data_IF_366667894814
#
_entry.id   IF_366667894814
#
_cell.length_a   1.000
_cell.length_b   1.000
_cell.length_c   1.000
_cell.angle_alpha   90.00
_cell.angle_beta   90.00
_cell.angle_gamma   90.00
#
_symmetry.space_group_name_H-M   'P 1'
#
loop_
_entity.id
_entity.type
_entity.pdbx_description
1 polymer ?
#
# COMPACT_ATOMS: atom_id res chain seq x y z
N UNK A 1 12.23 -11.89 -9.56
CA UNK A 1 11.68 -10.83 -8.95
C UNK A 1 12.78 -10.35 -8.65
N UNK A 2 13.47 -8.90 -8.44
CA UNK A 2 14.88 -8.37 -7.53
C UNK A 2 14.88 -8.59 -6.16
N UNK A 3 14.08 -9.29 -5.01
CA UNK A 3 13.45 -9.31 -3.82
C UNK A 3 14.83 -10.63 -3.68
N UNK A 4 13.93 -11.43 -4.80
CA UNK A 4 14.20 -13.17 -5.15
C UNK A 4 15.76 -13.26 -5.56
N UNK A 5 16.38 -12.56 -5.55
CA UNK A 5 17.93 -12.12 -6.46
C UNK A 5 18.96 -11.71 -5.70
N UNK A 6 18.45 -10.45 -4.80
CA UNK A 6 19.02 -9.41 -3.93
C UNK A 6 18.60 -9.71 -2.47
N UNK A 7 17.59 -10.06 -1.77
CA UNK A 7 17.50 -10.16 -0.57
C UNK A 7 16.65 -10.86 -0.09
N UNK A 8 15.67 -11.98 -0.78
CA UNK A 8 15.62 -13.53 -0.37
C UNK A 8 14.48 -13.16 0.98
N UNK A 9 13.94 -11.79 1.28
CA UNK A 9 12.93 -12.10 2.47
C UNK A 9 11.36 -12.74 2.04
N UNK A 10 11.14 -12.20 0.96
CA UNK A 10 9.78 -12.99 0.60
C UNK A 10 8.18 -12.31 0.90
N UNK A 11 8.75 -11.33 2.27
CA UNK A 11 7.28 -10.83 2.45
C UNK A 11 7.53 -8.86 3.60
N UNK A 12 6.71 -8.35 2.92
CA UNK A 12 7.22 -7.46 3.51
C UNK A 12 7.65 -6.13 2.55
N UNK A 13 7.14 -5.13 1.82
CA UNK A 13 7.70 -4.08 1.43
C UNK A 13 8.21 -3.14 1.50
N UNK A 14 8.68 -2.67 2.94
CA UNK A 14 9.77 -2.03 3.65
C UNK A 14 10.45 -2.59 3.71
N UNK A 15 10.48 -4.32 4.60
CA UNK A 15 11.55 -4.94 4.70
C UNK A 15 12.51 -5.34 3.73
N UNK A 16 11.79 -5.75 2.35
CA UNK A 16 12.38 -5.63 0.89
C UNK A 16 13.92 -4.63 0.56
N UNK A 17 12.83 -3.27 0.86
CA UNK A 17 13.48 -2.01 0.41
C UNK A 17 14.46 -2.06 1.56
N UNK A 18 14.46 -1.98 2.60
CA UNK A 18 15.44 -1.83 3.35
C UNK A 18 16.75 -2.54 3.42
N UNK A 19 16.32 -4.27 2.60
CA UNK A 19 17.61 -4.97 2.58
C UNK A 19 18.30 -4.16 0.93
N UNK A 20 17.50 -4.03 -0.11
CA UNK A 20 17.84 -3.43 -1.13
C UNK A 20 19.00 -2.60 -1.11
N UNK A 21 18.40 -1.33 -0.37
CA UNK A 21 19.57 -0.11 0.26
C UNK A 21 20.75 -0.69 0.63
N UNK A 22 20.63 -1.83 1.62
CA UNK A 22 22.16 -2.20 1.89
C UNK A 22 22.92 -2.67 1.33
N UNK A 23 22.43 -3.64 -0.01
CA UNK A 23 23.04 -3.89 -0.98
C UNK A 23 23.73 -3.35 -2.20
N UNK A 24 23.16 -1.80 -2.38
CA UNK A 24 23.04 -0.25 -3.33
C UNK A 24 22.61 -0.70 -4.06
N UNK A 25 21.45 -1.43 -4.45
CA UNK A 25 20.37 -1.60 -5.07
C UNK A 25 19.68 -0.66 -5.50
N UNK A 26 18.98 0.03 -4.65
CA UNK A 26 18.08 1.45 -4.37
C UNK A 26 18.94 2.61 -4.03
N UNK A 27 18.32 3.63 -4.13
CA UNK A 27 18.66 4.95 -3.36
C UNK A 27 17.73 4.85 -1.67
N UNK A 28 18.69 5.71 -0.94
CA UNK A 28 17.45 5.97 -0.06
C UNK A 28 16.18 6.81 0.38
N UNK A 29 16.18 7.82 -1.34
CA UNK A 29 15.19 8.52 -1.94
C UNK A 29 14.09 7.49 -2.14
N UNK A 30 14.22 6.17 -3.11
CA UNK A 30 13.37 5.19 -3.73
C UNK A 30 13.28 4.22 -2.15
N UNK A 31 13.43 3.99 -1.17
CA UNK A 31 13.21 3.65 0.00
C UNK A 31 12.48 4.34 0.82
N UNK A 32 12.48 5.53 0.83
CA UNK A 32 11.51 6.26 1.46
C UNK A 32 10.58 6.64 1.08
N UNK A 33 9.96 6.39 -0.36
CA UNK A 33 8.92 6.26 -1.03
C UNK A 33 8.31 4.73 -0.96
N UNK A 34 9.16 3.74 -1.00
CA UNK A 34 8.32 2.69 -1.22
C UNK A 34 7.94 2.48 0.67
N UNK A 35 8.64 2.89 1.83
CA UNK A 35 8.12 2.85 2.77
C UNK A 35 7.08 3.63 3.05
N UNK A 36 6.75 5.20 2.40
CA UNK A 36 5.61 5.80 2.32
C UNK A 36 4.29 5.24 2.16
N UNK A 37 4.26 4.15 0.93
CA UNK A 37 3.45 3.14 0.01
C UNK A 37 3.54 2.22 0.42
N UNK A 38 3.98 1.57 1.47
CA UNK A 38 3.74 0.96 2.71
C UNK A 38 2.87 0.97 3.84
N UNK A 39 3.17 2.16 4.39
CA UNK A 39 2.37 2.99 5.39
C UNK A 39 0.92 3.45 4.91
N UNK A 40 1.16 3.96 3.33
CA UNK A 40 0.13 4.21 2.97
C UNK A 40 -1.15 3.23 2.69
N UNK A 41 -0.32 1.90 2.00
CA UNK A 41 -1.33 1.30 1.59
C UNK A 41 -2.00 0.29 3.08
N UNK A 42 -1.32 0.30 4.08
CA UNK A 42 -1.55 -0.40 5.33
C UNK A 42 -2.78 0.47 6.26
N UNK A 43 -3.00 2.02 5.73
CA UNK A 43 -3.62 2.92 6.24
C UNK A 43 -4.96 2.88 5.29
N UNK A 44 -5.39 2.18 3.99
CA UNK A 44 -6.65 2.35 3.21
C UNK A 44 -6.35 0.65 3.22
N UNK A 45 -6.02 -0.35 4.34
CA UNK A 45 -6.91 -1.61 4.30
C UNK A 45 -6.70 -2.15 3.30
N UNK A 46 -5.06 -2.03 2.16
CA UNK A 46 -4.63 -3.06 1.49
C UNK A 46 -4.04 -4.35 1.80
N UNK A 47 -4.91 -5.30 2.36
CA UNK A 47 -4.14 -6.35 2.58
C UNK A 47 -3.50 -7.31 1.38
N UNK A 48 -3.32 -6.68 0.16
CA UNK A 48 -2.74 -8.13 -1.04
C UNK A 48 -1.45 -6.56 -1.56
N UNK A 49 -0.66 -6.54 -0.47
CA UNK A 49 0.48 -5.62 -0.73
C UNK A 49 1.84 -7.18 -0.84
N UNK A 50 1.85 -8.03 -1.92
CA UNK A 50 2.79 -8.93 -1.93
C UNK A 50 3.87 -8.31 -2.50
N UNK A 51 5.02 -8.97 -2.59
CA UNK A 51 6.26 -7.93 -2.88
C UNK A 51 6.24 -7.75 -4.82
N UNK A 52 4.93 -8.60 -5.65
CA UNK A 52 4.38 -8.53 -7.47
C UNK A 52 3.52 -7.66 -7.49
N UNK A 53 3.27 -6.58 -6.22
CA UNK A 53 2.75 -5.36 -6.73
C UNK A 53 3.36 -4.05 -6.62
N UNK A 54 4.82 -4.19 -6.39
CA UNK A 54 5.90 -3.17 -6.42
C UNK A 54 7.07 -3.71 -7.23
N UNK A 55 6.64 -2.71 -8.46
CA UNK A 55 7.71 -3.02 -9.73
C UNK A 55 8.86 -2.13 -9.72
N UNK A 56 10.29 -2.09 -9.92
CA UNK A 56 11.23 -1.63 -10.42
C UNK A 56 11.64 -1.68 -11.68
N UNK A 57 12.34 -0.21 -12.05
CA UNK A 57 12.88 -0.06 -13.60
C UNK A 57 14.27 0.26 -13.56
N UNK A 58 15.02 0.05 -14.55
CA UNK A 58 16.28 0.56 -14.58
C UNK A 58 16.79 1.44 -14.47
N UNK A 59 17.03 2.30 -13.53
CA UNK A 59 17.46 3.50 -13.37
C UNK A 59 18.73 3.44 -14.26
N UNK A 60 19.23 5.02 -14.58
CA UNK A 60 21.24 4.98 -14.48
C UNK A 60 21.86 4.67 -13.78
N UNK A 61 21.43 5.11 -12.83
CA UNK A 61 22.52 4.41 -11.67
C UNK A 61 22.19 3.10 -10.22
N UNK A 62 20.66 3.06 -10.62
CA UNK A 62 20.35 2.41 -9.58
C UNK A 62 19.14 2.09 -9.94
N UNK A 63 17.78 0.96 -9.61
CA UNK A 63 16.82 0.50 -9.89
C UNK A 63 16.19 1.78 -9.67
N UNK A 64 14.85 2.17 -9.77
CA UNK A 64 13.89 3.08 -9.68
C UNK A 64 11.89 2.64 -9.33
N UNK A 65 11.65 3.65 -8.00
CA UNK A 65 10.08 2.70 -8.06
C UNK A 65 9.33 3.06 -9.76
N UNK A 66 8.88 2.00 -10.10
CA UNK A 66 7.48 2.29 -11.00
C UNK A 66 6.19 2.48 -10.53
N UNK A 67 5.72 3.13 -11.39
CA UNK A 67 4.57 3.61 -11.26
C UNK A 67 3.69 2.87 -10.38
N UNK A 68 2.79 3.59 -9.32
CA UNK A 68 2.48 2.33 -8.40
C UNK A 68 0.65 1.73 -9.03
N UNK A 69 0.71 0.36 -8.91
CA UNK A 69 -0.27 0.12 -9.46
C UNK A 69 -0.88 -0.70 -8.41
N UNK A 70 -2.23 -1.26 -8.17
CA UNK A 70 -3.43 -2.39 -7.23
C UNK A 70 -2.91 -1.78 -6.32
N UNK A 71 -3.39 -0.51 -5.80
CA UNK A 71 -3.21 0.03 -4.49
C UNK A 71 -4.61 0.38 -3.75
N UNK A 72 -5.63 -0.96 -3.60
CA UNK A 72 -6.81 -0.89 -3.23
C UNK A 72 -6.90 -1.11 -1.92
N UNK A 73 -8.37 -0.95 -1.45
CA UNK A 73 -8.61 -0.99 0.10
C UNK A 73 -8.79 -2.65 0.05
N UNK A 74 -8.03 -3.72 -0.29
CA UNK A 74 -8.45 -5.16 -0.49
C UNK A 74 -9.32 -5.85 0.62
N UNK A 75 -8.98 -5.25 2.14
CA UNK A 75 -9.49 -5.74 2.87
C UNK A 75 -11.16 -6.11 2.99
N UNK A 76 -11.63 -4.67 2.21
CA UNK A 76 -13.55 -4.90 1.91
C UNK A 76 -13.79 -5.51 0.22
N UNK A 77 -12.68 -5.89 -0.34
CA UNK A 77 -12.66 -6.78 -1.34
C UNK A 77 -14.22 -7.68 -1.26
N UNK A 78 -15.05 -7.31 -2.39
CA UNK A 78 -16.60 -7.84 -2.26
C UNK A 78 -16.68 -9.55 -2.54
N UNK A 79 -17.31 -10.20 -1.73
CA UNK A 79 -16.88 -11.73 -1.83
C UNK A 79 -18.04 -12.39 -2.69
N UNK A 80 -17.69 -12.60 -3.95
CA UNK A 80 -19.38 -13.35 -5.31
C UNK A 80 -19.97 -11.88 -5.36
N UNK A 81 -19.11 -11.08 -5.10
CA UNK A 81 -19.90 -9.68 -5.87
C UNK A 81 -20.34 -9.01 -4.83
N UNK A 82 -20.85 -9.01 -3.58
CA UNK A 82 -21.50 -8.24 -2.30
C UNK A 82 -20.25 -7.83 -1.40
N UNK A 83 -20.64 -6.87 -1.00
CA UNK A 83 -20.25 -6.50 0.24
C UNK A 83 -20.05 -6.93 1.66
N UNK A 84 -19.41 -7.56 1.91
CA UNK A 84 -19.19 -8.08 3.25
C UNK A 84 -19.34 -7.00 4.39
N UNK A 85 -19.76 -7.23 5.12
CA UNK A 85 -19.72 -6.58 6.42
C UNK A 85 -18.41 -7.35 7.37
N UNK A 86 -17.46 -6.57 7.84
CA UNK A 86 -16.43 -6.86 8.15
C UNK A 86 -16.24 -5.96 9.94
N UNK A 87 -15.23 -6.51 10.59
CA UNK A 87 -14.83 -5.80 11.47
C UNK A 87 -14.08 -4.75 11.09
N UNK A 88 -14.13 -3.34 12.13
CA UNK A 88 -13.39 -2.16 12.02
C UNK A 88 -12.07 -2.72 11.64
N UNK A 89 -10.80 -2.22 10.14
CA UNK A 89 -9.68 -1.92 10.18
C UNK A 89 -9.09 -1.12 11.50
N UNK A 90 -8.44 -2.13 11.76
CA UNK A 90 -7.48 -1.95 12.83
C UNK A 90 -5.78 -1.84 12.40
N UNK A 91 -5.14 -0.33 12.92
CA UNK A 91 -4.13 -0.72 12.39
C UNK A 91 -3.19 -1.22 13.32
N UNK A 92 -2.07 -1.98 12.97
CA UNK A 92 -1.40 -3.17 13.82
C UNK A 92 0.26 -2.09 13.92
N UNK A 93 0.39 -0.95 13.15
CA UNK A 93 1.64 -1.23 13.31
C UNK A 93 1.78 0.65 13.51
N UNK A 94 2.75 1.13 13.68
CA UNK A 94 3.13 2.64 13.41
C UNK A 94 2.94 3.00 11.90
N UNK A 95 2.70 4.42 11.70
CA UNK A 95 3.19 4.60 10.44
C UNK A 95 3.34 6.00 10.20
N UNK A 96 3.65 6.72 9.33
CA UNK A 96 4.18 8.22 9.16
C UNK A 96 3.18 8.96 9.22
N UNK A 97 3.14 10.24 9.69
CA UNK A 97 2.26 11.62 9.41
C UNK A 97 1.85 11.67 8.04
N UNK A 98 3.09 11.81 7.06
CA UNK A 98 2.69 12.16 5.35
C UNK A 98 1.61 10.70 5.06
N UNK A 99 2.18 9.61 5.61
CA UNK A 99 0.82 8.42 4.93
C UNK A 99 -0.29 8.73 5.60
N UNK A 100 -0.55 8.93 6.94
CA UNK A 100 -1.80 9.63 7.22
C UNK A 100 -2.47 10.42 6.91
N UNK A 101 -1.89 11.42 6.12
CA UNK A 101 -2.77 12.64 5.18
C UNK A 101 -2.69 12.17 4.08
N UNK A 102 -2.30 11.34 3.41
CA UNK A 102 -2.37 11.01 2.21
C UNK A 102 -3.67 9.87 2.56
N UNK A 103 -3.91 8.79 2.71
CA UNK A 103 -5.06 8.61 3.52
C UNK A 103 -6.28 9.26 4.38
N UNK A 104 -6.32 9.80 5.06
CA UNK A 104 -7.13 10.91 4.74
C UNK A 104 -7.99 11.38 3.47
N UNK A 105 -6.89 12.17 2.69
CA UNK A 105 -7.49 12.71 1.67
C UNK A 105 -7.93 11.23 0.38
N UNK A 106 -7.49 10.31 0.56
CA UNK A 106 -7.76 9.13 -0.20
C UNK A 106 -9.54 8.59 0.08
N UNK A 107 -9.22 8.39 1.20
CA UNK A 107 -10.76 8.40 1.86
C UNK A 107 -12.00 9.18 2.23
N UNK A 108 -11.46 10.73 2.05
CA UNK A 108 -12.50 11.59 1.58
C UNK A 108 -12.89 11.22 -0.03
N UNK A 109 -11.97 11.07 -1.17
CA UNK A 109 -12.64 10.98 -2.24
C UNK A 109 -13.17 9.63 -2.54
N UNK A 110 -12.83 8.89 -1.61
CA UNK A 110 -13.83 7.58 -2.02
C UNK A 110 -15.13 7.71 -1.75
N UNK A 111 -15.18 8.48 -0.14
CA UNK A 111 -16.63 8.81 0.45
C UNK A 111 -17.38 9.84 -0.24
N UNK A 112 -16.87 10.97 -1.02
CA UNK A 112 -17.10 11.82 -1.86
C UNK A 112 -17.32 11.54 -3.36
N UNK A 113 -17.17 10.45 -4.51
CA UNK A 113 -17.21 9.74 -5.21
C UNK A 113 -18.38 9.46 -5.55
N UNK A 114 -19.01 9.39 -6.39
CA UNK A 114 -20.28 9.05 -7.10
C UNK A 114 -19.78 7.36 -7.81
N UNK A 115 -18.78 7.54 -8.57
CA UNK A 115 -18.25 6.02 -9.01
C UNK A 115 -18.44 4.73 -8.53
N UNK A 116 -18.26 5.03 -6.76
CA UNK A 116 -18.46 4.45 -5.48
C UNK A 116 -19.59 4.09 -5.48
N UNK A 117 -19.64 2.70 -4.59
CA UNK A 117 -21.20 2.17 -4.68
C UNK A 117 -21.59 3.07 -3.01
N UNK A 118 -22.71 3.23 -2.75
CA UNK A 118 -23.40 3.44 -1.56
C UNK A 118 -22.98 2.88 -0.66
N UNK A 119 -23.23 1.26 -0.72
CA UNK A 119 -23.24 0.47 0.18
C UNK A 119 -21.86 0.41 0.76
N UNK A 120 -20.31 0.05 0.37
CA UNK A 120 -19.01 0.74 0.39
C UNK A 120 -18.83 1.61 0.97
N UNK A 121 -19.34 2.93 0.29
CA UNK A 121 -19.50 4.35 1.03
C UNK A 121 -19.34 4.12 2.62
N UNK A 122 -20.88 3.60 2.51
CA UNK A 122 -21.54 3.67 4.19
C UNK A 122 -20.60 2.57 5.22
N UNK A 123 -20.17 1.52 4.71
CA UNK A 123 -18.93 1.08 5.33
C UNK A 123 -18.16 1.58 5.66
N UNK A 124 -17.18 1.66 4.70
CA UNK A 124 -15.59 2.65 5.15
C UNK A 124 -15.88 4.43 5.99
N UNK A 125 -17.04 4.94 6.03
CA UNK A 125 -17.65 6.03 6.70
C UNK A 125 -17.83 5.20 8.00
N UNK A 126 -17.86 4.13 8.99
CA UNK A 126 -18.11 3.39 10.39
C UNK A 126 -16.66 3.09 10.26
N UNK A 127 -15.66 2.51 9.47
CA UNK A 127 -14.30 2.35 10.15
C UNK A 127 -13.06 3.60 9.78
N UNK A 128 -13.96 4.51 9.61
CA UNK A 128 -13.02 6.00 10.02
C UNK A 128 -12.73 6.65 11.14
N UNK A 129 -13.41 5.98 12.55
CA UNK A 129 -13.36 6.21 13.22
C UNK A 129 -12.20 6.16 14.38
#
# INVERSE_FOLDING_TARGET
MVDAEYAGIGEGWTEIATALVSANVLTDETVARICLLDDFGTLIANTDRHPGNLALLTGDTSFELAPIYDMLPMYFAPERGEVIDRDPWSLRRAVSDEARTLAGRYWERVLDSTEVSAEFRTLVARDKG
#
